data_IF_067139479133
#
_entry.id   IF_067139479133
#
_cell.length_a   1.000
_cell.length_b   1.000
_cell.length_c   1.000
_cell.angle_alpha   90.00
_cell.angle_beta   90.00
_cell.angle_gamma   90.00
#
_symmetry.space_group_name_H-M   'P 1'
#
loop_
_entity.id
_entity.type
_entity.pdbx_description
1 polymer ?
#
# COMPACT_ATOMS: atom_id res chain seq x y z
N UNK A 1 0.80 6.97 12.66
CA UNK A 1 2.26 7.82 11.80
C UNK A 1 3.07 6.76 12.33
N UNK A 2 4.08 6.70 11.53
CA UNK A 2 5.18 5.42 11.75
C UNK A 2 6.71 6.55 11.54
N UNK A 3 7.53 5.90 11.93
CA UNK A 3 9.03 6.68 12.53
C UNK A 3 9.84 6.32 10.78
N UNK A 4 10.19 7.66 10.35
CA UNK A 4 11.04 7.89 9.07
C UNK A 4 11.68 6.53 8.41
N UNK A 5 11.45 5.88 7.51
CA UNK A 5 12.50 4.50 6.79
C UNK A 5 11.74 3.51 7.28
N UNK A 6 10.99 3.47 7.88
CA UNK A 6 9.99 2.39 8.55
C UNK A 6 8.63 1.90 7.40
N UNK A 7 8.16 1.17 6.99
CA UNK A 7 7.19 0.56 7.02
C UNK A 7 5.61 1.46 7.06
N UNK A 8 4.86 1.92 6.56
CA UNK A 8 3.80 2.37 6.94
C UNK A 8 2.62 2.48 5.61
N UNK A 9 1.22 2.44 5.83
CA UNK A 9 0.51 3.16 4.58
C UNK A 9 0.40 3.94 4.35
N UNK A 10 0.77 4.54 2.47
CA UNK A 10 0.60 5.47 2.31
C UNK A 10 -0.72 6.38 2.48
N UNK A 11 -1.06 7.47 3.26
CA UNK A 11 -2.11 8.51 3.15
C UNK A 11 -1.64 9.33 2.67
N UNK A 12 -2.92 10.29 1.44
CA UNK A 12 -2.78 11.29 0.63
C UNK A 12 -4.02 12.43 1.00
N UNK A 13 -3.58 13.23 1.03
CA UNK A 13 -4.53 14.23 0.92
C UNK A 13 -3.83 15.36 -0.25
N UNK A 14 -4.95 16.11 -0.74
CA UNK A 14 -4.95 17.12 -2.00
C UNK A 14 -5.79 16.84 -2.82
N UNK A 15 -5.79 18.10 -3.99
CA UNK A 15 -7.28 18.32 -4.76
C UNK A 15 -7.53 17.90 -5.24
N UNK A 16 -6.44 16.29 -5.92
CA UNK A 16 -6.90 15.05 -6.97
C UNK A 16 -7.56 14.28 -5.69
N UNK A 17 -7.61 14.01 -4.88
CA UNK A 17 -8.11 12.82 -4.17
C UNK A 17 -9.84 13.23 -4.12
N UNK A 18 -10.26 12.03 -4.70
CA UNK A 18 -12.11 11.66 -4.55
C UNK A 18 -12.50 12.36 -3.10
N UNK A 19 -13.62 12.69 -3.10
CA UNK A 19 -14.83 13.01 -1.81
C UNK A 19 -15.65 11.75 -1.54
N UNK A 20 -15.46 10.73 -2.12
CA UNK A 20 -15.80 9.24 -1.83
C UNK A 20 -15.95 8.68 -2.67
N UNK A 21 -16.50 7.61 -2.44
CA UNK A 21 -17.07 6.29 -3.41
C UNK A 21 -18.61 6.55 -3.54
N UNK A 22 -19.21 6.65 -5.08
CA UNK A 22 -20.28 6.96 -5.30
C UNK A 22 -21.29 5.68 -5.02
N UNK A 23 -22.35 6.28 -3.89
CA UNK A 23 -23.44 5.20 -3.68
C UNK A 23 -23.03 4.87 -2.34
N UNK A 24 -21.74 4.72 -1.77
CA UNK A 24 -21.15 3.89 -1.02
C UNK A 24 -20.27 4.67 0.18
N UNK A 25 -21.82 5.39 0.92
CA UNK A 25 -20.91 5.64 1.89
C UNK A 25 -20.35 5.14 3.51
N UNK A 26 -20.52 3.86 3.53
CA UNK A 26 -19.85 3.27 4.27
C UNK A 26 -18.64 2.88 4.22
N UNK A 27 -18.19 2.85 2.65
CA UNK A 27 -16.71 2.37 2.39
C UNK A 27 -15.83 4.02 2.07
N UNK A 28 -16.56 4.75 1.99
CA UNK A 28 -16.16 6.51 1.92
C UNK A 28 -15.84 6.68 3.25
N UNK A 29 -16.56 5.97 4.29
CA UNK A 29 -15.83 6.61 5.97
C UNK A 29 -14.78 5.52 6.20
N UNK A 30 -14.53 4.14 5.99
CA UNK A 30 -13.75 3.33 5.89
C UNK A 30 -11.97 3.77 5.44
N UNK A 31 -12.43 4.69 4.12
CA UNK A 31 -11.35 4.81 3.31
C UNK A 31 -10.80 6.36 3.21
N UNK A 32 -11.73 6.93 3.66
CA UNK A 32 -11.40 8.40 3.83
C UNK A 32 -11.87 8.85 5.31
N UNK A 33 -11.10 9.11 5.87
CA UNK A 33 -10.95 10.06 7.15
C UNK A 33 -11.45 10.84 7.67
N UNK A 34 -12.13 11.30 8.74
CA UNK A 34 -12.60 12.25 9.06
C UNK A 34 -12.12 13.94 8.89
N UNK A 35 -10.78 13.48 9.13
CA UNK A 35 -9.91 14.86 8.31
C UNK A 35 -9.41 15.07 7.14
N UNK A 36 -10.16 14.20 6.19
CA UNK A 36 -9.37 14.22 4.71
C UNK A 36 -8.57 13.34 3.89
N UNK A 37 -8.17 12.57 4.61
CA UNK A 37 -7.13 11.51 4.20
C UNK A 37 -7.79 10.65 3.63
N UNK A 38 -6.91 9.97 2.53
CA UNK A 38 -7.36 8.93 1.82
C UNK A 38 -6.15 8.01 2.32
N UNK A 39 -6.67 6.98 2.80
CA UNK A 39 -6.01 5.71 2.93
C UNK A 39 -5.99 4.67 1.57
N UNK A 40 -4.92 4.64 1.17
CA UNK A 40 -4.58 4.35 -0.46
C UNK A 40 -4.38 2.82 0.01
N UNK A 41 -4.11 1.62 0.84
CA UNK A 41 -4.23 0.30 1.49
C UNK A 41 -2.98 0.21 0.88
N UNK A 42 -1.35 1.02 0.54
CA UNK A 42 -0.54 0.55 -0.37
C UNK A 42 0.54 1.23 0.95
N UNK A 43 1.32 -0.04 0.90
CA UNK A 43 2.38 0.02 2.39
C UNK A 43 3.57 0.50 1.63
N UNK A 44 4.25 1.50 2.28
CA UNK A 44 5.19 2.32 1.56
C UNK A 44 6.77 2.61 2.55
N UNK A 45 7.70 2.52 2.15
CA UNK A 45 9.29 3.17 2.98
C UNK A 45 8.97 4.17 2.58
N UNK A 46 8.90 5.58 3.34
CA UNK A 46 9.25 6.91 2.91
C UNK A 46 10.67 7.41 3.24
N UNK A 47 11.59 7.69 2.17
CA UNK A 47 13.32 8.32 2.27
C UNK A 47 12.56 9.26 2.74
N UNK A 48 14.06 9.76 3.25
CA UNK A 48 14.66 11.17 3.43
C UNK A 48 14.74 11.92 2.47
N UNK A 49 14.77 11.58 0.87
CA UNK A 49 14.78 12.49 -0.08
C UNK A 49 13.53 12.66 -0.48
N UNK A 50 12.45 12.21 0.20
CA UNK A 50 10.88 12.56 -0.28
C UNK A 50 10.29 11.97 -0.94
N UNK A 51 11.10 10.81 -1.69
CA UNK A 51 10.27 9.53 -2.29
C UNK A 51 10.06 8.59 -2.02
N UNK A 52 9.37 7.50 -2.19
CA UNK A 52 8.57 6.06 -1.41
C UNK A 52 9.13 5.42 -2.26
N UNK A 53 9.64 3.75 -1.28
CA UNK A 53 9.63 2.78 -1.94
C UNK A 53 8.20 2.00 -1.58
N UNK A 54 7.62 1.73 -2.60
CA UNK A 54 6.35 0.57 -2.49
C UNK A 54 6.88 -0.35 -1.72
N UNK A 55 6.42 -1.08 -1.07
CA UNK A 55 6.76 -2.35 -0.34
C UNK A 55 5.28 -3.45 -0.79
N UNK A 56 4.31 -3.03 -1.16
CA UNK A 56 3.08 -4.04 -0.90
C UNK A 56 1.81 -3.49 -1.22
N UNK A 57 0.71 -4.33 -1.13
CA UNK A 57 -0.61 -3.67 -0.29
C UNK A 57 -1.04 -4.37 0.64
N UNK A 58 -1.45 -3.69 1.94
CA UNK A 58 -1.76 -3.90 2.81
C UNK A 58 -3.26 -5.17 3.30
N UNK A 59 -4.03 -5.02 2.06
CA UNK A 59 -4.79 -6.24 1.88
C UNK A 59 -4.79 -7.17 1.60
N UNK A 60 -3.22 -7.70 0.57
CA UNK A 60 -2.92 -8.79 0.18
C UNK A 60 -1.99 -9.23 0.81
N UNK A 61 -1.48 -8.89 2.18
CA UNK A 61 -0.18 -9.38 2.97
C UNK A 61 -1.27 -10.65 3.47
N UNK A 62 0.24 -11.56 3.18
CA UNK A 62 -0.20 -12.79 3.64
C UNK A 62 0.32 -13.30 4.55
N UNK A 63 -0.50 -13.50 5.76
CA UNK A 63 0.38 -14.17 6.99
C UNK A 63 0.48 -15.31 7.58
N UNK A 64 1.94 -15.81 7.77
CA UNK A 64 2.30 -17.39 8.00
C UNK A 64 3.35 -17.21 9.13
N UNK A 65 2.59 -17.96 10.34
CA UNK A 65 3.77 -18.34 11.21
C UNK A 65 4.12 -16.83 12.48
N UNK A 66 3.24 -15.87 11.82
CA UNK A 66 3.88 -14.82 12.91
C UNK A 66 4.26 -13.43 11.49
N UNK A 67 4.94 -14.17 10.43
CA UNK A 67 5.58 -12.93 9.52
C UNK A 67 4.29 -12.69 8.63
N UNK A 68 4.79 -11.45 7.71
CA UNK A 68 3.62 -10.86 6.86
C UNK A 68 4.98 -10.95 5.85
N UNK A 69 4.35 -11.85 4.64
CA UNK A 69 4.61 -12.52 3.56
C UNK A 69 4.00 -10.98 2.23
N UNK A 70 4.44 -10.41 1.81
CA UNK A 70 4.25 -9.71 0.94
C UNK A 70 4.05 -10.74 -1.10
N UNK A 71 3.10 -10.58 -1.34
CA UNK A 71 3.31 -11.36 -2.83
C UNK A 71 4.04 -10.83 -3.90
N UNK A 72 3.83 -9.43 -3.86
CA UNK A 72 5.09 -8.83 -4.70
C UNK A 72 6.06 -8.82 -4.37
N UNK A 73 7.22 -9.49 -3.24
CA UNK A 73 8.47 -9.56 -3.40
C UNK A 73 9.01 -10.70 -4.08
N UNK A 74 7.60 -11.32 -3.62
CA UNK A 74 8.29 -13.49 -4.66
C UNK A 74 8.15 -13.04 -5.80
N UNK A 75 6.78 -12.08 -6.35
CA UNK A 75 6.60 -12.36 -7.32
C UNK A 75 7.50 -11.60 -8.42
N UNK A 76 8.20 -10.32 -7.42
CA UNK A 76 9.62 -9.64 -8.17
C UNK A 76 10.86 -11.24 -8.30
N UNK A 77 10.94 -11.69 -7.20
CA UNK A 77 12.02 -12.73 -6.89
C UNK A 77 12.19 -13.73 -7.96
N UNK A 78 10.52 -14.33 -8.35
CA UNK A 78 10.26 -14.90 -9.51
C UNK A 78 10.63 -14.56 -11.28
N UNK A 79 10.12 -13.18 -11.28
CA UNK A 79 10.90 -12.66 -12.50
C UNK A 79 12.66 -12.47 -12.81
N UNK A 80 13.27 -13.06 -11.87
CA UNK A 80 14.36 -12.94 -11.59
C UNK A 80 14.85 -14.22 -12.36
N UNK A 81 14.17 -15.16 -12.81
CA UNK A 81 13.95 -16.70 -13.36
C UNK A 81 13.86 -16.73 -14.92
N UNK A 82 14.88 -17.26 -15.54
CA UNK A 82 14.79 -17.02 -17.06
C UNK A 82 14.04 -17.74 -17.45
N UNK A 83 13.10 -18.54 -17.19
CA UNK A 83 12.20 -19.24 -17.54
C UNK A 83 10.66 -18.48 -17.27
N UNK A 84 10.52 -17.76 -16.13
CA UNK A 84 9.15 -17.29 -15.78
C UNK A 84 9.07 -15.66 -16.75
N UNK A 85 8.45 -15.99 -17.39
CA UNK A 85 7.68 -14.67 -18.52
C UNK A 85 6.96 -13.56 -17.81
N UNK A 86 5.87 -13.54 -16.35
CA UNK A 86 5.08 -12.79 -15.49
C UNK A 86 4.63 -13.41 -14.61
N UNK A 87 4.60 -13.08 -13.50
CA UNK A 87 3.34 -13.11 -12.37
C UNK A 87 2.84 -11.99 -11.96
N UNK A 88 1.70 -12.46 -10.68
CA UNK A 88 0.10 -11.36 -11.25
C UNK A 88 0.25 -11.78 -9.16
#
# INVERSE_FOLDING_TARGET
MVPMGSPGELWARGYIVMLGYWGDEAKTRETITADGWLKTGDQVILLESGHCKVVGRIKEAIIRGGDKIFPKEIEEFFLSHPDVVDTQ
#
